data_IF_691119246780
#
_entry.id   IF_691119246780
#
_cell.length_a   1.000
_cell.length_b   1.000
_cell.length_c   1.000
_cell.angle_alpha   90.00
_cell.angle_beta   90.00
_cell.angle_gamma   90.00
#
_symmetry.space_group_name_H-M   'P 1'
#
loop_
_entity.id
_entity.type
_entity.pdbx_description
1 polymer ?
#
# COMPACT_ATOMS: atom_id res chain seq x y z
N UNK A 1 -100.62 82.95 -125.65
CA UNK A 1 -101.03 82.79 -123.86
C UNK A 1 -99.96 82.05 -123.18
N UNK A 2 -98.53 82.62 -123.16
CA UNK A 2 -98.52 83.70 -123.06
C UNK A 2 -97.19 84.03 -121.71
N UNK A 3 -97.10 83.03 -120.91
CA UNK A 3 -96.10 83.55 -119.22
C UNK A 3 -95.49 82.17 -118.98
N UNK A 4 -96.29 81.03 -118.84
CA UNK A 4 -95.59 79.74 -118.47
C UNK A 4 -94.11 79.14 -119.29
N UNK A 5 -94.08 79.84 -120.36
CA UNK A 5 -92.98 78.67 -121.01
C UNK A 5 -91.38 79.66 -120.22
N UNK A 6 -91.41 80.74 -119.99
CA UNK A 6 -90.55 81.96 -119.26
C UNK A 6 -90.18 80.86 -117.84
N UNK A 7 -90.87 80.55 -117.51
CA UNK A 7 -90.78 80.34 -115.76
C UNK A 7 -90.33 78.36 -115.71
N UNK A 8 -90.66 77.72 -116.89
CA UNK A 8 -90.24 76.50 -117.15
C UNK A 8 -88.90 76.49 -117.17
N UNK A 9 -88.05 77.71 -118.00
CA UNK A 9 -86.53 77.66 -118.55
C UNK A 9 -85.77 78.45 -117.63
N UNK A 10 -86.23 78.88 -116.42
CA UNK A 10 -85.26 79.38 -115.67
C UNK A 10 -85.10 78.54 -114.58
N UNK A 11 -86.27 77.52 -113.90
CA UNK A 11 -86.22 76.46 -112.95
C UNK A 11 -85.39 75.44 -113.73
N UNK A 12 -85.60 75.46 -115.11
CA UNK A 12 -84.46 74.19 -115.98
C UNK A 12 -83.13 74.44 -115.34
N UNK A 13 -82.79 75.75 -115.79
CA UNK A 13 -81.60 75.83 -115.83
C UNK A 13 -80.94 76.07 -114.38
N UNK A 14 -81.72 76.61 -113.77
CA UNK A 14 -80.98 76.09 -111.42
C UNK A 14 -81.04 74.72 -111.41
N UNK A 15 -82.02 73.96 -111.86
CA UNK A 15 -81.76 72.74 -111.61
C UNK A 15 -80.86 71.77 -112.21
N UNK A 16 -80.58 72.08 -113.88
CA UNK A 16 -79.27 72.44 -114.60
C UNK A 16 -78.14 72.04 -113.71
N UNK A 17 -77.39 73.25 -113.20
CA UNK A 17 -76.36 73.49 -112.51
C UNK A 17 -76.65 72.75 -110.97
N UNK A 18 -77.79 72.74 -110.54
CA UNK A 18 -77.59 71.86 -109.22
C UNK A 18 -77.43 70.51 -109.75
N UNK A 19 -77.94 70.14 -110.31
CA UNK A 19 -77.43 68.43 -110.99
C UNK A 19 -75.96 68.37 -110.96
N UNK A 20 -75.97 69.32 -112.25
CA UNK A 20 -73.97 69.21 -112.22
C UNK A 20 -72.97 69.44 -111.21
N UNK A 21 -73.25 70.38 -110.35
CA UNK A 21 -72.29 70.33 -109.19
C UNK A 21 -72.86 68.77 -107.79
N UNK A 22 -73.90 68.61 -108.04
CA UNK A 22 -74.05 67.13 -107.68
C UNK A 22 -73.62 65.96 -107.90
N UNK A 23 -73.13 66.26 -109.43
CA UNK A 23 -72.83 64.76 -110.38
C UNK A 23 -71.10 65.54 -109.86
N UNK A 24 -70.42 66.49 -110.11
CA UNK A 24 -69.07 66.45 -109.86
C UNK A 24 -68.76 66.04 -108.24
N UNK A 25 -69.53 66.54 -107.02
CA UNK A 25 -69.47 66.19 -106.33
C UNK A 25 -69.69 64.61 -105.78
N UNK A 26 -70.78 64.26 -106.56
CA UNK A 26 -70.70 62.56 -106.52
C UNK A 26 -69.36 62.22 -106.67
N UNK A 27 -68.46 62.45 -108.15
CA UNK A 27 -67.78 61.67 -109.07
C UNK A 27 -66.45 61.84 -107.63
N UNK A 28 -66.31 63.27 -107.71
CA UNK A 28 -65.36 63.42 -106.20
C UNK A 28 -65.24 62.87 -105.14
N UNK A 29 -66.65 62.14 -104.32
CA UNK A 29 -66.86 61.30 -103.43
C UNK A 29 -66.92 60.08 -104.09
N UNK A 30 -66.71 59.73 -105.09
CA UNK A 30 -66.71 58.48 -105.86
C UNK A 30 -64.94 57.72 -106.10
N UNK A 31 -64.34 58.87 -106.33
CA UNK A 31 -62.93 58.55 -106.30
C UNK A 31 -61.87 59.24 -105.14
N UNK A 32 -62.75 59.70 -103.74
CA UNK A 32 -62.01 59.38 -102.57
C UNK A 32 -62.57 58.08 -102.45
N UNK A 33 -63.47 57.28 -102.24
CA UNK A 33 -64.16 56.22 -101.64
C UNK A 33 -63.32 54.86 -102.28
N UNK A 34 -62.87 55.30 -103.34
CA UNK A 34 -62.17 54.01 -104.30
C UNK A 34 -60.41 54.26 -103.86
N UNK A 35 -60.37 55.32 -103.40
CA UNK A 35 -58.91 55.35 -102.76
C UNK A 35 -59.11 54.84 -101.31
N UNK A 36 -59.77 55.40 -100.56
CA UNK A 36 -60.02 54.77 -99.50
C UNK A 36 -60.59 53.24 -99.13
N UNK A 37 -61.15 52.62 -100.14
CA UNK A 37 -61.32 51.55 -100.40
C UNK A 37 -60.00 50.34 -100.62
N UNK A 38 -59.10 50.92 -101.59
CA UNK A 38 -57.77 50.40 -101.98
C UNK A 38 -57.11 50.83 -100.88
N UNK A 39 -56.88 51.76 -100.09
CA UNK A 39 -55.83 51.95 -98.78
C UNK A 39 -56.40 50.76 -97.56
N UNK A 40 -57.76 50.85 -97.42
CA UNK A 40 -58.39 49.75 -96.48
C UNK A 40 -58.18 48.40 -97.31
N UNK A 41 -58.47 47.90 -98.21
CA UNK A 41 -57.63 46.54 -98.90
C UNK A 41 -56.21 46.41 -98.52
N UNK A 42 -55.63 47.36 -98.67
CA UNK A 42 -54.31 47.11 -98.48
C UNK A 42 -53.33 47.02 -96.76
N UNK A 43 -54.20 47.82 -96.11
CA UNK A 43 -54.26 47.75 -94.68
C UNK A 43 -54.87 46.43 -94.01
N UNK A 44 -55.62 45.66 -94.72
CA UNK A 44 -56.74 44.63 -94.50
C UNK A 44 -55.77 43.60 -94.77
N UNK A 45 -55.01 43.48 -96.36
CA UNK A 45 -54.14 42.61 -96.61
C UNK A 45 -52.90 42.52 -95.64
N UNK A 46 -52.21 43.52 -94.92
CA UNK A 46 -51.09 43.93 -94.06
C UNK A 46 -51.55 43.12 -92.45
N UNK A 47 -52.74 43.58 -92.37
CA UNK A 47 -53.24 42.98 -91.28
C UNK A 47 -53.55 41.66 -91.21
N UNK A 48 -53.96 40.74 -92.43
CA UNK A 48 -54.03 39.57 -92.63
C UNK A 48 -52.66 38.46 -92.47
N UNK A 49 -51.90 38.89 -93.46
CA UNK A 49 -50.30 38.87 -93.05
C UNK A 49 -49.79 38.91 -91.90
N UNK A 50 -50.19 39.73 -90.82
CA UNK A 50 -49.63 40.07 -89.88
C UNK A 50 -49.96 38.98 -88.54
N UNK A 51 -51.29 38.89 -88.94
CA UNK A 51 -52.04 37.76 -88.25
C UNK A 51 -51.85 36.37 -88.46
N UNK A 52 -51.41 36.10 -89.27
CA UNK A 52 -50.66 34.82 -89.75
C UNK A 52 -49.60 34.51 -89.17
N UNK A 53 -48.69 35.21 -89.36
CA UNK A 53 -47.29 35.26 -88.64
C UNK A 53 -47.31 34.84 -87.36
N UNK A 54 -48.36 36.21 -86.76
CA UNK A 54 -48.81 35.85 -85.41
C UNK A 54 -48.63 34.28 -84.94
N UNK A 55 -49.53 33.66 -85.92
CA UNK A 55 -50.51 32.48 -85.95
C UNK A 55 -48.88 31.77 -85.64
N UNK A 56 -48.43 31.57 -86.77
CA UNK A 56 -47.52 30.92 -86.79
C UNK A 56 -45.99 30.78 -85.70
N UNK A 57 -45.82 32.03 -85.52
CA UNK A 57 -44.90 32.13 -84.00
C UNK A 57 -45.45 31.47 -82.97
N UNK A 58 -46.95 31.90 -82.50
CA UNK A 58 -47.57 31.02 -81.36
C UNK A 58 -47.26 29.91 -81.37
N UNK A 59 -47.69 29.11 -82.63
CA UNK A 59 -47.40 27.76 -82.88
C UNK A 59 -46.01 26.79 -82.57
N UNK A 60 -44.78 27.94 -83.37
CA UNK A 60 -43.31 27.63 -82.71
C UNK A 60 -43.55 27.78 -81.08
N UNK A 61 -43.88 28.95 -80.89
CA UNK A 61 -43.56 29.32 -79.32
C UNK A 61 -43.98 28.22 -78.57
N UNK A 62 -45.55 27.57 -78.88
CA UNK A 62 -45.88 26.48 -77.74
C UNK A 62 -44.99 25.07 -78.65
N UNK A 63 -44.30 25.05 -79.08
CA UNK A 63 -43.72 23.69 -79.80
C UNK A 63 -42.54 23.87 -78.80
N UNK A 64 -41.87 25.01 -78.73
CA UNK A 64 -40.10 24.87 -78.06
C UNK A 64 -40.61 24.99 -76.53
N UNK A 65 -41.74 25.13 -76.05
CA UNK A 65 -42.05 25.50 -75.04
C UNK A 65 -42.49 24.05 -74.42
N UNK A 66 -43.24 23.21 -75.20
CA UNK A 66 -43.28 21.98 -75.25
C UNK A 66 -41.90 21.14 -74.95
N UNK A 67 -40.85 20.96 -75.84
CA UNK A 67 -39.62 20.76 -76.02
C UNK A 67 -38.95 20.99 -74.59
N UNK A 68 -38.77 22.20 -74.42
CA UNK A 68 -38.04 22.80 -73.09
C UNK A 68 -38.86 21.95 -71.85
N UNK A 69 -39.93 21.52 -71.73
CA UNK A 69 -40.66 21.16 -70.82
C UNK A 69 -39.86 19.56 -70.73
N UNK A 70 -39.83 18.88 -71.89
CA UNK A 70 -39.86 17.22 -72.04
C UNK A 70 -37.97 17.63 -71.77
N UNK A 71 -37.05 18.58 -72.11
CA UNK A 71 -35.69 18.36 -71.61
C UNK A 71 -35.60 18.74 -70.37
N UNK A 72 -36.55 19.44 -69.83
CA UNK A 72 -36.70 19.79 -67.99
C UNK A 72 -36.43 18.06 -67.89
N UNK A 73 -37.86 17.61 -68.24
CA UNK A 73 -38.12 16.38 -67.28
C UNK A 73 -36.50 15.39 -67.32
N UNK A 74 -36.10 15.63 -68.69
CA UNK A 74 -35.12 14.32 -68.89
C UNK A 74 -33.83 14.83 -68.11
N UNK A 75 -33.46 16.06 -67.82
CA UNK A 75 -32.56 16.53 -67.11
C UNK A 75 -33.01 16.31 -65.70
N UNK A 76 -33.73 16.06 -65.32
CA UNK A 76 -34.76 16.05 -63.61
C UNK A 76 -34.22 14.25 -63.59
N UNK A 77 -34.74 14.04 -64.21
CA UNK A 77 -34.71 12.37 -64.39
C UNK A 77 -32.69 11.84 -64.49
N UNK A 78 -31.57 12.40 -64.96
CA UNK A 78 -30.81 12.65 -65.38
C UNK A 78 -30.05 12.41 -63.75
N UNK A 79 -30.22 13.77 -63.38
CA UNK A 79 -29.98 14.19 -62.21
C UNK A 79 -30.33 13.37 -60.90
N UNK A 80 -31.01 13.01 -60.69
CA UNK A 80 -31.87 12.09 -59.53
C UNK A 80 -30.68 11.02 -59.56
N UNK A 81 -30.98 10.25 -61.38
CA UNK A 81 -29.72 9.30 -61.30
C UNK A 81 -28.74 8.97 -60.61
N UNK A 82 -28.28 10.68 -60.82
CA UNK A 82 -26.53 10.92 -61.01
C UNK A 82 -26.46 10.66 -59.13
N UNK A 83 -27.42 11.84 -58.57
CA UNK A 83 -27.60 11.64 -57.16
C UNK A 83 -28.07 10.39 -56.24
N UNK A 84 -28.72 9.58 -57.06
CA UNK A 84 -28.25 8.41 -56.36
C UNK A 84 -27.02 7.46 -56.52
N UNK A 85 -26.64 7.16 -58.05
CA UNK A 85 -25.04 6.94 -58.05
C UNK A 85 -23.83 7.90 -57.46
N UNK A 86 -24.08 8.54 -56.83
CA UNK A 86 -23.05 9.22 -55.99
C UNK A 86 -23.17 8.69 -54.53
N UNK A 87 -24.38 8.41 -54.23
CA UNK A 87 -24.96 8.07 -52.43
C UNK A 87 -24.35 6.33 -52.54
N UNK A 88 -24.45 5.90 -53.69
CA UNK A 88 -24.24 4.64 -53.96
C UNK A 88 -22.54 4.35 -53.73
N UNK A 89 -21.60 5.32 -54.50
CA UNK A 89 -20.39 5.48 -54.44
C UNK A 89 -19.75 5.81 -52.96
N UNK A 90 -20.40 7.00 -52.45
CA UNK A 90 -20.33 7.24 -51.08
C UNK A 90 -20.42 6.00 -50.08
N UNK A 91 -21.28 5.35 -50.04
CA UNK A 91 -21.74 3.93 -49.36
C UNK A 91 -20.45 3.04 -49.35
N UNK A 92 -20.14 2.89 -50.89
CA UNK A 92 -19.04 1.81 -50.92
C UNK A 92 -17.82 2.60 -50.60
N UNK A 93 -17.60 3.26 -50.55
CA UNK A 93 -16.13 4.12 -50.18
C UNK A 93 -16.12 4.04 -48.56
N UNK A 94 -17.07 4.78 -48.05
CA UNK A 94 -17.04 4.09 -46.21
C UNK A 94 -16.61 2.81 -46.52
N UNK A 95 -17.85 2.12 -47.14
CA UNK A 95 -17.41 0.75 -46.70
C UNK A 95 -15.87 -0.26 -47.08
N UNK A 96 -15.12 0.00 -47.98
CA UNK A 96 -14.20 0.20 -48.20
C UNK A 96 -13.33 0.14 -47.29
N UNK A 97 -13.34 1.97 -46.54
CA UNK A 97 -12.48 2.94 -45.73
C UNK A 97 -12.73 1.68 -44.07
N UNK A 98 -13.88 1.48 -43.95
CA UNK A 98 -14.25 0.41 -42.94
C UNK A 98 -13.79 -0.38 -42.53
N UNK A 99 -13.25 -1.29 -44.02
CA UNK A 99 -12.90 -2.91 -43.97
C UNK A 99 -11.24 -2.36 -44.69
N UNK A 100 -10.81 -1.67 -44.56
CA UNK A 100 -9.37 -1.39 -44.52
C UNK A 100 -8.77 -1.08 -43.13
N UNK A 101 -9.67 -0.29 -42.43
CA UNK A 101 -9.62 0.10 -41.18
C UNK A 101 -9.41 -1.03 -40.45
N UNK A 102 -10.47 -2.01 -40.22
CA UNK A 102 -10.67 -2.99 -39.19
C UNK A 102 -9.92 -4.38 -39.94
N UNK A 103 -8.78 -4.27 -40.99
CA UNK A 103 -8.06 -5.32 -41.42
C UNK A 103 -6.38 -4.53 -40.60
N UNK A 104 -6.17 -3.35 -40.80
CA UNK A 104 -4.89 -2.85 -40.78
C UNK A 104 -5.01 -2.65 -38.64
N UNK A 105 -6.25 -2.39 -37.63
CA UNK A 105 -6.24 -2.63 -36.47
C UNK A 105 -6.23 -4.01 -35.97
N UNK A 106 -7.14 -4.79 -36.30
CA UNK A 106 -7.49 -5.97 -35.97
C UNK A 106 -6.47 -6.83 -36.25
N UNK A 107 -5.75 -6.90 -37.69
CA UNK A 107 -5.00 -8.44 -37.77
C UNK A 107 -3.63 -7.44 -38.32
N UNK A 108 -3.24 -5.82 -38.27
CA UNK A 108 -2.21 -5.61 -38.85
C UNK A 108 -1.45 -5.90 -39.89
N UNK A 109 -2.68 -6.26 -40.81
CA UNK A 109 -2.52 -6.29 -42.52
C UNK A 109 -2.86 -5.14 -43.27
N UNK A 110 -1.89 -4.61 -44.30
CA UNK A 110 -2.15 -3.80 -45.48
C UNK A 110 -2.80 -4.23 -46.64
N UNK A 111 -4.04 -4.38 -46.24
CA UNK A 111 -4.51 -4.97 -47.76
C UNK A 111 -4.63 -4.06 -48.98
N UNK A 112 -4.10 -2.71 -48.84
CA UNK A 112 -3.86 -2.08 -50.04
C UNK A 112 -2.46 -2.51 -51.09
N UNK A 113 -1.44 -2.75 -50.11
CA UNK A 113 -0.17 -3.67 -50.75
C UNK A 113 -0.26 -4.89 -50.77
N UNK A 114 -0.98 -6.01 -49.98
CA UNK A 114 -1.26 -7.61 -50.13
C UNK A 114 -2.04 -8.15 -51.41
N UNK A 115 -1.41 -8.44 -52.12
CA UNK A 115 -2.42 -9.23 -53.62
C UNK A 115 -2.22 -10.51 -52.81
N UNK A 116 -3.43 -10.85 -52.28
CA UNK A 116 -3.72 -12.04 -51.37
C UNK A 116 -4.28 -13.23 -52.37
N UNK A 117 -3.03 -14.47 -52.76
CA UNK A 117 -3.32 -15.61 -53.59
C UNK A 117 -4.32 -16.12 -52.49
N UNK A 118 -5.64 -16.21 -53.01
CA UNK A 118 -7.15 -16.95 -52.12
C UNK A 118 -6.32 -18.36 -52.57
N UNK A 119 -6.63 -19.26 -52.03
CA UNK A 119 -6.03 -20.85 -52.06
C UNK A 119 -7.13 -21.11 -52.66
N UNK A 120 -7.50 -21.78 -53.80
CA UNK A 120 -8.99 -22.53 -54.27
C UNK A 120 -9.61 -23.65 -53.59
N UNK A 121 -8.84 -24.16 -52.31
CA UNK A 121 -9.32 -25.28 -51.57
C UNK A 121 -10.11 -24.21 -50.67
N UNK A 122 -10.14 -22.73 -50.39
CA UNK A 122 -10.47 -21.70 -49.15
C UNK A 122 -11.70 -22.52 -48.81
N UNK A 123 -12.23 -23.02 -48.30
CA UNK A 123 -13.54 -23.12 -47.49
C UNK A 123 -13.85 -22.01 -46.23
N UNK A 124 -14.45 -20.71 -46.34
CA UNK A 124 -14.88 -19.53 -46.08
C UNK A 124 -15.69 -20.10 -44.95
N UNK A 125 -16.56 -20.81 -44.97
CA UNK A 125 -17.44 -21.57 -43.92
C UNK A 125 -16.76 -22.12 -42.55
N UNK A 126 -15.81 -23.17 -43.07
CA UNK A 126 -15.46 -24.24 -41.94
C UNK A 126 -14.84 -22.74 -41.10
N UNK A 127 -13.73 -22.13 -41.86
CA UNK A 127 -12.80 -20.78 -41.22
C UNK A 127 -13.65 -20.05 -40.21
N UNK A 128 -14.67 -19.68 -41.01
CA UNK A 128 -15.62 -19.06 -39.98
C UNK A 128 -15.72 -19.48 -38.48
N UNK A 129 -15.89 -21.18 -38.23
CA UNK A 129 -16.59 -21.78 -37.33
C UNK A 129 -15.26 -21.74 -36.35
N UNK A 130 -14.61 -21.96 -36.81
CA UNK A 130 -12.78 -22.02 -36.08
C UNK A 130 -12.40 -20.65 -35.58
N UNK A 131 -12.75 -19.64 -36.00
CA UNK A 131 -12.76 -18.14 -35.55
C UNK A 131 -13.82 -18.45 -34.66
N UNK A 132 -14.76 -18.46 -34.51
CA UNK A 132 -15.74 -18.46 -33.46
C UNK A 132 -15.33 -19.74 -32.36
N UNK A 133 -15.07 -20.30 -32.30
CA UNK A 133 -14.61 -21.14 -31.50
C UNK A 133 -13.26 -20.80 -30.45
N UNK A 134 -12.54 -20.51 -31.59
CA UNK A 134 -11.11 -19.87 -30.66
C UNK A 134 -11.61 -18.20 -29.74
N UNK A 135 -12.20 -17.37 -30.99
CA UNK A 135 -12.80 -16.51 -30.24
C UNK A 135 -13.23 -16.69 -28.62
N UNK A 136 -14.03 -17.50 -28.82
CA UNK A 136 -14.75 -18.19 -27.28
C UNK A 136 -13.75 -18.88 -26.45
N UNK A 137 -12.41 -19.80 -26.79
CA UNK A 137 -11.88 -20.21 -26.03
C UNK A 137 -10.66 -19.38 -25.39
N UNK A 138 -10.64 -18.04 -26.12
CA UNK A 138 -9.51 -16.91 -25.62
C UNK A 138 -10.86 -15.98 -24.62
N UNK A 139 -12.31 -15.67 -24.67
CA UNK A 139 -13.07 -15.37 -24.15
C UNK A 139 -12.97 -16.45 -22.61
N UNK A 140 -12.87 -17.28 -22.53
CA UNK A 140 -13.02 -18.35 -21.71
C UNK A 140 -11.87 -18.40 -20.52
N UNK A 141 -10.50 -17.68 -21.22
CA UNK A 141 -9.16 -17.63 -20.45
C UNK A 141 -9.25 -16.33 -19.84
N UNK A 142 -10.70 -15.18 -19.92
CA UNK A 142 -10.88 -14.02 -19.13
C UNK A 142 -9.65 -13.35 -19.42
N UNK A 143 -9.79 -11.87 -18.77
CA UNK A 143 -8.94 -10.85 -18.62
C UNK A 143 -7.21 -11.36 -18.70
N UNK A 144 -6.34 -11.40 -19.15
CA UNK A 144 -5.02 -11.75 -18.74
C UNK A 144 -4.20 -10.44 -18.23
N UNK A 145 -4.00 -10.73 -17.20
CA UNK A 145 -2.69 -10.08 -16.53
C UNK A 145 -1.55 -10.00 -17.25
N UNK A 146 -1.52 -8.73 -18.03
CA UNK A 146 0.20 -8.58 -18.57
C UNK A 146 0.98 -7.97 -17.50
N UNK A 147 0.89 -7.67 -16.43
CA UNK A 147 1.46 -7.53 -15.23
C UNK A 147 2.20 -8.74 -14.12
N UNK A 148 1.56 -9.93 -14.29
CA UNK A 148 1.51 -11.13 -13.53
C UNK A 148 2.79 -11.58 -13.18
N UNK A 149 3.69 -11.29 -14.41
CA UNK A 149 5.05 -11.78 -14.61
C UNK A 149 6.07 -11.17 -13.55
N UNK A 150 6.19 -9.80 -13.71
CA UNK A 150 6.57 -8.62 -12.79
C UNK A 150 6.11 -9.03 -11.37
N UNK A 151 4.70 -8.72 -10.83
CA UNK A 151 4.24 -8.72 -9.95
C UNK A 151 5.18 -10.85 -9.14
N UNK A 152 4.88 -11.56 -10.02
CA UNK A 152 5.51 -12.73 -9.58
C UNK A 152 6.79 -12.72 -8.90
N UNK A 153 7.72 -12.27 -10.16
CA UNK A 153 9.33 -11.96 -9.56
C UNK A 153 9.73 -11.19 -8.09
N UNK A 154 8.33 -10.20 -7.94
CA UNK A 154 8.71 -8.71 -7.09
C UNK A 154 8.68 -9.97 -6.02
N UNK A 155 7.15 -10.62 -5.71
CA UNK A 155 6.76 -11.42 -4.71
C UNK A 155 7.82 -12.46 -4.23
N UNK A 156 8.65 -13.24 -5.74
CA UNK A 156 9.35 -13.93 -5.14
C UNK A 156 10.45 -13.85 -5.06
N UNK A 157 11.41 -11.97 -5.29
CA UNK A 157 12.56 -11.42 -4.49
C UNK A 157 11.77 -11.66 -3.16
N UNK A 158 10.94 -10.95 -2.69
CA UNK A 158 9.95 -10.48 -1.28
C UNK A 158 10.40 -12.16 -0.09
N UNK A 159 9.98 -12.82 -1.17
CA UNK A 159 10.02 -14.23 -0.54
C UNK A 159 11.30 -14.83 -0.02
N UNK A 160 12.11 -14.54 -0.70
CA UNK A 160 13.39 -15.82 -0.95
C UNK A 160 14.06 -14.81 0.22
N UNK A 161 14.04 -13.34 0.28
CA UNK A 161 14.27 -12.61 1.42
C UNK A 161 14.05 -12.50 2.32
N UNK A 162 12.55 -12.77 2.84
CA UNK A 162 12.21 -13.25 4.41
C UNK A 162 12.47 -14.65 4.54
N UNK A 163 12.67 -15.17 3.67
CA UNK A 163 13.27 -17.08 3.89
C UNK A 163 14.32 -17.04 4.46
N UNK A 164 15.42 -16.23 3.62
CA UNK A 164 16.68 -16.42 4.32
C UNK A 164 16.91 -15.53 5.64
N UNK A 165 15.73 -14.82 5.80
CA UNK A 165 15.67 -13.75 7.50
C UNK A 165 15.32 -14.75 8.68
N UNK A 166 14.08 -15.62 8.15
CA UNK A 166 13.81 -16.74 9.10
C UNK A 166 14.76 -17.95 9.27
N UNK A 167 16.01 -18.38 8.30
CA UNK A 167 16.84 -19.28 8.72
C UNK A 167 18.51 -18.38 9.71
N UNK A 168 18.12 -17.30 9.10
CA UNK A 168 19.07 -16.91 10.12
C UNK A 168 18.61 -16.64 11.52
N UNK A 169 17.86 -15.91 11.94
CA UNK A 169 17.12 -16.33 12.87
C UNK A 169 16.86 -17.34 13.99
N UNK A 170 16.76 -18.50 12.91
CA UNK A 170 16.67 -19.64 13.25
C UNK A 170 18.13 -20.50 14.11
N UNK A 171 18.68 -20.00 13.03
CA UNK A 171 20.05 -20.40 13.69
C UNK A 171 20.94 -19.68 14.32
N UNK A 172 20.33 -17.82 14.70
CA UNK A 172 20.95 -17.18 15.51
C UNK A 172 20.14 -17.52 17.01
N UNK A 173 18.82 -18.43 17.27
CA UNK A 173 18.00 -18.81 18.35
C UNK A 173 18.93 -20.22 18.50
N UNK A 174 19.22 -20.85 17.93
CA UNK A 174 19.75 -22.23 18.07
C UNK A 174 21.73 -21.97 19.10
N UNK A 175 21.68 -20.99 18.45
CA UNK A 175 23.45 -20.94 19.22
C UNK A 175 22.91 -20.11 20.45
N UNK A 176 22.12 -19.09 20.58
CA UNK A 176 21.58 -18.78 21.59
C UNK A 176 21.06 -19.55 22.77
N UNK A 177 20.58 -20.48 22.58
CA UNK A 177 20.10 -22.09 23.42
C UNK A 177 21.12 -22.35 23.77
N UNK A 178 22.12 -23.12 22.82
CA UNK A 178 23.09 -24.08 23.23
C UNK A 178 24.25 -22.92 24.16
N UNK A 179 24.51 -22.08 23.94
CA UNK A 179 25.44 -20.60 25.14
C UNK A 179 24.50 -20.96 26.16
N UNK A 180 23.10 -20.94 25.97
CA UNK A 180 22.44 -20.83 27.53
C UNK A 180 22.71 -21.98 28.11
N UNK A 181 22.64 -23.09 27.54
CA UNK A 181 23.01 -24.36 28.01
C UNK A 181 24.34 -24.84 28.70
N UNK A 182 25.47 -24.45 27.93
CA UNK A 182 26.64 -24.39 28.10
C UNK A 182 26.50 -23.43 29.54
N UNK A 183 26.37 -22.35 29.59
CA UNK A 183 26.22 -21.35 30.91
C UNK A 183 25.40 -22.12 32.12
N UNK A 184 24.39 -22.68 31.94
CA UNK A 184 24.12 -23.08 33.30
C UNK A 184 24.77 -24.73 33.33
N UNK A 185 24.84 -25.64 32.71
CA UNK A 185 25.79 -26.65 32.96
C UNK A 185 27.06 -25.98 33.37
N UNK A 186 27.67 -25.02 33.29
CA UNK A 186 28.91 -24.64 33.85
C UNK A 186 28.88 -24.02 35.48
N UNK A 187 27.25 -23.08 35.66
CA UNK A 187 26.97 -22.34 36.44
C UNK A 187 26.43 -23.61 37.84
N UNK A 188 26.19 -24.84 37.39
CA UNK A 188 25.38 -26.05 37.85
C UNK A 188 26.58 -26.45 39.05
N UNK A 189 27.97 -26.83 37.90
CA UNK A 189 28.78 -27.23 38.14
C UNK A 189 29.73 -26.59 39.63
N UNK A 190 29.91 -25.17 39.33
CA UNK A 190 30.45 -24.82 40.41
C UNK A 190 29.36 -24.41 41.29
N UNK A 191 28.09 -24.36 41.33
CA UNK A 191 27.32 -24.20 42.60
C UNK A 191 27.69 -25.20 43.16
N UNK A 192 27.29 -26.66 42.81
CA UNK A 192 27.27 -28.00 43.39
C UNK A 192 28.72 -27.93 43.56
N UNK A 193 29.93 -27.54 43.24
CA UNK A 193 31.21 -27.76 43.51
C UNK A 193 31.50 -26.99 45.05
N UNK A 194 30.58 -25.29 44.88
CA UNK A 194 31.29 -24.32 46.08
C UNK A 194 30.07 -24.60 47.20
N UNK A 195 28.93 -25.61 46.79
CA UNK A 195 27.78 -26.03 47.71
C UNK A 195 28.29 -27.01 49.01
N UNK A 196 29.17 -28.10 47.85
CA UNK A 196 29.97 -29.33 48.54
C UNK A 196 30.75 -28.66 49.52
N UNK A 197 31.40 -28.02 49.25
CA UNK A 197 32.43 -27.10 50.14
C UNK A 197 32.21 -26.13 51.54
N UNK A 198 31.18 -25.65 51.67
CA UNK A 198 30.40 -25.27 52.26
C UNK A 198 29.82 -26.36 53.15
N UNK A 199 29.37 -27.16 52.95
CA UNK A 199 28.17 -28.49 53.31
C UNK A 199 29.29 -29.14 54.25
N UNK A 200 31.18 -28.97 53.59
CA UNK A 200 32.14 -29.64 54.72
C UNK A 200 32.52 -29.07 55.22
N UNK A 201 32.26 -27.44 55.14
CA UNK A 201 33.61 -26.83 56.27
C UNK A 201 32.06 -26.65 57.43
N UNK A 202 30.47 -26.30 57.21
CA UNK A 202 29.84 -26.36 57.95
C UNK A 202 29.91 -27.70 59.05
N UNK A 203 29.55 -28.71 58.50
CA UNK A 203 29.58 -29.80 59.50
C UNK A 203 31.26 -30.25 59.97
N UNK A 204 31.99 -29.12 60.14
CA UNK A 204 33.45 -29.06 60.76
C UNK A 204 33.35 -27.87 61.91
N UNK A 205 32.78 -26.94 61.22
CA UNK A 205 32.96 -25.74 62.24
C UNK A 205 32.02 -25.92 62.93
N UNK A 206 30.36 -26.86 63.00
CA UNK A 206 29.65 -26.98 64.17
C UNK A 206 30.31 -28.01 65.11
N UNK A 207 30.95 -28.46 64.47
CA UNK A 207 31.40 -29.81 65.49
C UNK A 207 32.84 -29.28 66.80
N UNK A 208 33.49 -28.19 66.06
CA UNK A 208 34.62 -27.61 66.70
C UNK A 208 33.09 -26.84 68.01
N UNK A 209 32.23 -25.91 67.45
CA UNK A 209 31.78 -25.56 67.93
C UNK A 209 30.73 -26.18 69.37
N UNK A 210 30.44 -27.21 68.99
CA UNK A 210 29.14 -27.92 69.60
C UNK A 210 29.65 -29.26 70.55
N UNK A 211 31.18 -29.80 70.10
CA UNK A 211 31.24 -31.02 70.59
C UNK A 211 31.44 -31.73 69.48
N UNK A 212 31.94 -32.85 69.29
CA UNK A 212 32.11 -34.33 68.57
C UNK A 212 30.91 -35.01 68.18
N UNK A 213 29.96 -34.86 69.18
CA UNK A 213 28.80 -35.47 69.02
C UNK A 213 27.22 -35.07 68.28
N UNK A 214 27.84 -33.31 68.12
CA UNK A 214 27.00 -32.50 67.45
C UNK A 214 27.09 -32.73 65.86
N UNK A 215 26.00 -32.52 65.11
CA UNK A 215 26.41 -32.54 63.45
C UNK A 215 25.17 -31.64 63.07
N UNK A 216 25.49 -30.63 61.86
CA UNK A 216 25.06 -30.12 60.96
C UNK A 216 25.43 -30.20 59.24
N UNK A 217 24.19 -30.21 58.61
CA UNK A 217 24.27 -30.38 57.38
C UNK A 217 23.14 -28.95 56.66
N UNK A 218 23.84 -29.00 55.18
CA UNK A 218 22.93 -28.02 54.29
C UNK A 218 22.86 -29.15 53.26
N UNK A 219 21.33 -29.11 53.06
CA UNK A 219 20.38 -29.69 51.74
C UNK A 219 19.47 -29.17 51.13
N UNK A 220 19.67 -29.47 49.93
CA UNK A 220 19.05 -29.26 48.61
C UNK A 220 17.25 -30.16 48.85
N UNK A 221 16.91 -29.62 48.71
CA UNK A 221 15.24 -29.76 48.84
C UNK A 221 14.66 -30.53 47.80
N UNK A 222 15.48 -29.84 46.30
CA UNK A 222 15.50 -30.63 45.09
C UNK A 222 17.10 -30.45 44.15
N UNK A 223 17.74 -31.60 44.49
CA UNK A 223 18.95 -32.03 43.82
C UNK A 223 18.77 -32.00 42.22
N UNK A 224 17.95 -32.14 41.43
CA UNK A 224 17.62 -32.36 40.39
C UNK A 224 17.80 -30.71 39.81
N UNK A 225 17.50 -29.90 40.21
CA UNK A 225 17.72 -28.31 39.73
C UNK A 225 18.41 -27.39 41.01
N UNK A 226 19.66 -27.68 40.72
CA UNK A 226 20.04 -26.82 42.24
C UNK A 226 20.25 -25.23 42.17
N UNK A 227 19.90 -24.94 41.07
CA UNK A 227 20.00 -23.61 41.04
C UNK A 227 18.88 -22.73 41.39
N UNK A 228 17.81 -23.30 41.12
CA UNK A 228 16.44 -22.81 41.74
C UNK A 228 16.06 -23.76 42.86
N UNK A 229 16.26 -25.03 43.46
CA UNK A 229 15.93 -25.10 44.92
C UNK A 229 16.59 -24.39 46.17
N UNK A 230 15.17 -24.37 46.83
CA UNK A 230 15.47 -24.02 48.39
C UNK A 230 16.60 -24.90 48.95
N UNK A 231 17.29 -24.10 49.88
CA UNK A 231 18.10 -24.47 50.50
C UNK A 231 17.51 -24.41 52.22
N UNK A 232 18.26 -25.90 52.83
CA UNK A 232 17.38 -26.30 54.17
C UNK A 232 18.65 -27.00 54.80
N UNK A 233 18.54 -25.57 56.24
CA UNK A 233 19.72 -25.66 56.93
C UNK A 233 19.07 -26.90 58.07
N UNK A 234 20.33 -28.33 58.82
CA UNK A 234 19.54 -28.89 59.43
C UNK A 234 20.82 -28.75 60.69
N UNK A 235 20.22 -29.07 61.76
CA UNK A 235 21.40 -29.29 62.80
C UNK A 235 20.81 -30.05 63.88
N UNK A 236 21.87 -30.39 64.44
CA UNK A 236 21.34 -31.24 65.76
C UNK A 236 22.27 -31.06 66.53
N UNK A 237 22.18 -30.18 68.12
CA UNK A 237 22.88 -29.88 69.14
C UNK A 237 23.44 -30.73 70.07
N UNK A 238 24.61 -31.09 70.78
CA UNK A 238 25.03 -31.90 72.05
C UNK A 238 23.05 -32.51 72.36
N UNK A 239 23.23 -33.93 72.44
CA UNK A 239 21.56 -34.31 73.47
C UNK A 239 20.18 -33.86 72.71
N UNK A 240 19.74 -32.98 71.29
CA UNK A 240 18.72 -32.94 70.90
C UNK A 240 18.65 -34.00 69.55
N UNK A 241 17.37 -33.50 69.18
CA UNK A 241 17.44 -34.15 67.28
C UNK A 241 17.89 -33.60 66.81
N UNK A 242 17.96 -33.88 65.47
CA UNK A 242 17.79 -33.00 64.47
C UNK A 242 16.51 -32.49 63.66
N UNK A 243 17.00 -30.71 63.48
CA UNK A 243 15.39 -29.80 63.68
C UNK A 243 16.54 -29.08 63.01
N UNK A 244 15.19 -28.16 62.03
CA UNK A 244 15.33 -27.25 60.79
C UNK A 244 15.76 -25.90 61.87
N UNK A 245 16.85 -25.18 61.30
CA UNK A 245 17.38 -23.84 62.16
C UNK A 245 16.04 -22.78 62.83
N UNK A 246 14.89 -22.97 61.95
CA UNK A 246 13.74 -22.08 62.86
C UNK A 246 13.38 -22.43 64.34
N UNK A 247 13.37 -24.28 64.69
CA UNK A 247 13.27 -24.64 65.70
C UNK A 247 14.46 -24.66 66.85
N UNK A 248 15.36 -23.93 66.71
CA UNK A 248 16.68 -24.00 67.69
C UNK A 248 16.40 -22.70 68.71
N UNK A 249 16.63 -22.93 69.68
CA UNK A 249 17.35 -21.74 70.72
C UNK A 249 17.79 -20.67 70.45
N UNK A 250 17.17 -19.72 70.99
CA UNK A 250 18.06 -18.39 70.65
C UNK A 250 19.75 -18.37 70.24
N UNK A 251 20.48 -18.72 71.33
CA UNK A 251 21.76 -18.70 71.14
C UNK A 251 22.29 -19.59 70.69
N UNK A 252 21.81 -20.88 70.60
CA UNK A 252 22.03 -21.96 69.71
C UNK A 252 21.85 -22.08 68.19
N UNK A 253 20.54 -20.92 67.82
CA UNK A 253 20.10 -19.91 66.17
C UNK A 253 21.47 -19.13 65.93
N UNK A 254 21.93 -18.55 66.95
CA UNK A 254 22.72 -17.46 66.55
C UNK A 254 24.10 -18.10 65.97
N UNK A 255 24.34 -19.30 67.24
CA UNK A 255 26.09 -20.00 66.91
C UNK A 255 26.07 -20.77 65.15
N UNK A 256 24.65 -21.51 65.12
CA UNK A 256 24.74 -21.94 64.34
C UNK A 256 24.63 -21.47 62.54
N UNK A 257 23.98 -20.16 62.82
CA UNK A 257 24.06 -19.25 61.68
C UNK A 257 25.28 -18.50 61.58
N UNK A 258 25.92 -17.82 62.45
CA UNK A 258 27.64 -18.00 62.89
C UNK A 258 28.60 -18.89 62.29
N UNK A 259 28.30 -19.97 62.14
CA UNK A 259 29.42 -21.11 61.89
C UNK A 259 29.19 -21.40 60.22
N UNK A 260 27.24 -21.56 59.70
CA UNK A 260 27.54 -21.16 58.95
C UNK A 260 28.05 -20.13 57.53
N UNK A 261 27.70 -19.29 58.17
CA UNK A 261 28.55 -17.53 57.48
C UNK A 261 29.84 -17.76 57.41
N UNK A 262 30.58 -18.50 58.81
CA UNK A 262 31.72 -19.13 58.38
C UNK A 262 32.55 -20.11 57.71
N UNK A 263 31.60 -21.03 57.33
CA UNK A 263 31.42 -22.02 56.09
C UNK A 263 31.25 -21.41 55.00
N UNK A 264 30.39 -20.86 54.69
CA UNK A 264 31.03 -20.04 53.26
C UNK A 264 31.84 -18.87 52.77
N UNK A 265 32.28 -18.16 54.18
CA UNK A 265 33.66 -17.62 54.13
C UNK A 265 34.52 -18.16 54.21
N UNK A 266 34.96 -19.87 54.47
CA UNK A 266 36.28 -20.55 54.41
C UNK A 266 36.28 -20.68 53.17
N UNK A 267 35.32 -21.03 51.97
CA UNK A 267 35.47 -20.86 50.40
C UNK A 267 36.29 -19.73 49.51
N UNK A 268 35.65 -18.79 50.18
CA UNK A 268 36.74 -17.62 49.63
C UNK A 268 37.09 -16.48 50.81
N UNK A 269 37.74 -16.72 51.34
CA UNK A 269 38.16 -15.79 52.27
C UNK A 269 38.75 -14.51 51.89
N UNK A 270 37.98 -13.45 52.28
CA UNK A 270 38.41 -12.12 52.55
C UNK A 270 39.73 -11.60 53.20
N UNK A 271 40.35 -10.79 52.76
CA UNK A 271 41.56 -9.81 53.23
C UNK A 271 41.47 -9.70 54.68
N UNK A 272 39.44 -9.30 54.83
CA UNK A 272 39.80 -8.84 56.09
C UNK A 272 38.08 -9.13 56.59
N UNK A 273 37.88 -9.34 57.57
CA UNK A 273 35.97 -9.29 58.09
C UNK A 273 35.77 -8.35 59.11
N UNK A 274 34.75 -7.78 59.19
CA UNK A 274 34.36 -6.54 60.31
C UNK A 274 33.00 -7.52 60.83
N UNK A 275 33.44 -7.92 62.04
CA UNK A 275 32.00 -8.45 62.86
C UNK A 275 31.48 -7.41 64.01
N UNK A 276 30.49 -6.87 63.70
CA UNK A 276 29.76 -5.69 65.15
C UNK A 276 28.54 -6.52 65.73
N UNK A 277 28.99 -6.10 67.07
CA UNK A 277 28.21 -7.17 68.36
C UNK A 277 27.73 -8.39 68.00
N UNK A 278 28.39 -9.17 67.48
CA UNK A 278 27.95 -10.61 66.82
C UNK A 278 28.28 -11.65 68.17
N UNK A 279 28.56 -11.19 69.04
CA UNK A 279 29.09 -11.87 70.32
C UNK A 279 27.69 -11.70 71.23
N UNK A 280 26.75 -10.67 71.13
CA UNK A 280 25.64 -9.90 72.33
C UNK A 280 24.55 -11.35 72.46
N UNK A 281 24.15 -12.11 71.88
CA UNK A 281 23.38 -13.22 72.35
C UNK A 281 24.37 -14.49 72.71
N UNK A 282 25.36 -14.23 72.93
CA UNK A 282 26.44 -15.70 73.35
C UNK A 282 26.34 -15.37 74.56
N UNK A 283 26.34 -16.34 75.22
CA UNK A 283 27.18 -16.80 76.85
C UNK A 283 28.25 -16.91 76.82
N UNK A 284 28.93 -16.74 78.09
CA UNK A 284 30.40 -16.35 78.34
C UNK A 284 31.24 -18.39 77.54
N UNK A 285 30.73 -19.03 77.45
CA UNK A 285 31.21 -20.00 77.64
C UNK A 285 31.13 -20.42 75.84
N UNK A 286 29.91 -20.37 75.25
CA UNK A 286 30.00 -19.62 73.75
C UNK A 286 30.81 -18.78 73.11
N UNK A 287 30.90 -17.82 74.04
CA UNK A 287 31.79 -16.17 73.45
C UNK A 287 33.50 -17.14 73.36
N UNK A 288 33.78 -17.79 73.91
CA UNK A 288 35.06 -18.73 74.25
C UNK A 288 34.96 -19.47 73.05
N UNK A 289 34.40 -20.60 73.05
CA UNK A 289 34.24 -20.98 71.96
C UNK A 289 34.81 -20.13 70.48
N UNK A 290 33.84 -19.28 70.02
CA UNK A 290 33.85 -18.37 69.01
C UNK A 290 34.83 -17.75 68.47
N UNK A 291 35.70 -17.22 69.59
CA UNK A 291 37.19 -16.66 69.69
C UNK A 291 37.69 -17.40 69.64
N UNK A 292 37.73 -18.30 70.00
CA UNK A 292 38.89 -20.12 69.20
C UNK A 292 39.20 -20.00 67.81
N UNK A 293 37.18 -20.14 67.65
CA UNK A 293 37.28 -20.32 66.21
C UNK A 293 37.81 -19.10 64.98
N UNK A 294 37.52 -17.99 65.97
CA UNK A 294 37.91 -16.75 65.01
C UNK A 294 40.10 -16.84 64.93
N UNK A 295 40.34 -17.13 65.80
CA UNK A 295 41.91 -17.82 66.06
C UNK A 295 42.49 -18.54 65.04
N UNK A 296 41.66 -19.83 65.23
CA UNK A 296 41.97 -20.25 63.99
C UNK A 296 42.22 -20.06 62.66
N UNK A 297 41.75 -18.80 62.65
CA UNK A 297 41.39 -18.16 60.75
C UNK A 297 41.88 -16.74 61.05
N UNK A 298 42.48 -16.73 62.14
CA UNK A 298 43.15 -14.85 62.11
C UNK A 298 44.83 -14.75 61.09
N UNK A 299 45.40 -15.89 60.87
CA UNK A 299 46.73 -16.28 60.58
C UNK A 299 46.62 -16.10 58.58
N UNK A 300 45.07 -16.08 58.41
CA UNK A 300 44.77 -15.97 57.01
C UNK A 300 44.07 -14.83 56.52
N UNK A 301 43.28 -14.12 57.58
CA UNK A 301 42.30 -13.25 57.70
C UNK A 301 42.17 -12.10 58.65
N UNK A 302 42.40 -11.09 58.33
CA UNK A 302 42.33 -9.87 59.53
C UNK A 302 40.81 -9.48 59.82
N UNK A 303 40.83 -10.08 61.62
CA UNK A 303 39.44 -9.96 62.50
C UNK A 303 39.58 -8.55 62.82
N UNK A 304 38.18 -7.66 62.57
CA UNK A 304 37.66 -6.36 63.15
C UNK A 304 36.82 -6.98 64.11
N UNK A 305 36.27 -7.23 65.30
CA UNK A 305 35.51 -7.21 65.92
C UNK A 305 35.25 -5.92 66.67
N UNK A 306 33.88 -5.57 66.51
CA UNK A 306 32.99 -4.24 67.79
C UNK A 306 31.87 -4.91 69.08
N UNK A 307 32.43 -4.80 69.83
CA UNK A 307 32.19 -5.70 70.69
C UNK A 307 32.53 -4.68 72.12
N UNK A 308 31.04 -5.14 73.50
CA UNK A 308 31.47 -4.45 74.70
C UNK A 308 31.40 -5.72 75.66
N UNK A 309 31.34 -6.94 75.11
CA UNK A 309 31.70 -8.22 75.75
C UNK A 309 33.64 -8.22 76.48
N UNK A 310 33.62 -8.35 77.77
CA UNK A 310 34.69 -8.46 78.29
C UNK A 310 35.58 -9.83 77.76
N UNK A 311 34.98 -10.72 77.70
CA UNK A 311 35.63 -12.10 77.19
C UNK A 311 36.39 -11.67 75.61
N UNK A 312 35.43 -11.33 74.88
CA UNK A 312 35.76 -11.00 73.40
C UNK A 312 37.30 -10.14 73.60
N UNK A 313 36.94 -9.02 74.32
CA UNK A 313 38.16 -8.10 74.47
C UNK A 313 39.54 -8.90 75.38
N UNK A 314 39.14 -9.25 76.13
CA UNK A 314 40.88 -10.36 76.58
C UNK A 314 40.93 -11.22 75.72
N UNK A 315 40.48 -11.79 74.70
CA UNK A 315 41.12 -12.59 73.60
C UNK A 315 41.59 -12.09 72.21
N UNK A 316 41.54 -10.36 72.09
CA UNK A 316 41.98 -9.61 70.73
C UNK A 316 43.37 -9.50 71.41
N UNK A 317 44.53 -9.17 70.12
CA UNK A 317 45.41 -9.08 70.27
C UNK A 317 45.96 -7.46 69.88
N UNK A 318 45.35 -7.05 69.48
CA UNK A 318 44.72 -5.05 69.39
C UNK A 318 43.59 -4.56 69.93
N UNK A 319 43.21 -3.63 70.82
CA UNK A 319 41.57 -3.03 71.07
C UNK A 319 41.96 -1.47 71.00
N UNK A 320 41.01 -1.35 69.90
CA UNK A 320 40.81 0.31 69.47
C UNK A 320 39.62 0.28 70.10
N UNK A 321 39.78 1.69 71.92
CA UNK A 321 38.77 2.21 72.39
C UNK A 321 37.98 3.37 71.23
N UNK A 322 37.17 4.10 71.09
CA UNK A 322 36.19 5.21 70.76
C UNK A 322 35.91 6.12 71.89
N UNK A 323 36.24 7.23 72.36
CA UNK A 323 35.84 7.76 73.56
C UNK A 323 35.46 9.25 73.06
N UNK A 324 34.36 10.00 73.95
CA UNK A 324 33.73 11.17 73.93
C UNK A 324 34.22 11.95 74.79
N UNK A 325 35.44 13.11 74.23
CA UNK A 325 36.18 13.41 75.68
C UNK A 325 35.41 15.17 75.26
N UNK A 326 34.46 15.57 73.91
CA UNK A 326 33.91 16.52 73.22
C UNK A 326 32.37 15.76 73.27
N UNK A 327 31.05 17.08 73.40
CA UNK A 327 30.05 15.96 73.27
C UNK A 327 30.07 16.09 71.58
N UNK A 328 29.64 15.01 70.87
CA UNK A 328 29.32 14.76 69.48
C UNK A 328 30.96 14.73 68.46
N UNK A 329 32.22 14.67 69.03
CA UNK A 329 33.40 14.41 68.65
C UNK A 329 34.23 12.87 69.52
N UNK A 330 34.04 12.02 68.61
CA UNK A 330 35.01 10.53 68.70
C UNK A 330 35.98 10.95 68.31
N UNK A 331 36.82 10.15 69.58
CA UNK A 331 38.04 10.09 69.44
C UNK A 331 38.66 8.69 69.61
N UNK A 332 39.52 8.70 68.92
CA UNK A 332 40.44 7.04 69.20
C UNK A 332 41.26 7.19 70.17
N UNK A 333 41.48 6.02 70.62
CA UNK A 333 42.81 5.37 71.39
C UNK A 333 42.98 3.99 71.41
N UNK A 334 44.19 3.49 71.29
CA UNK A 334 44.69 2.23 71.20
C UNK A 334 45.21 1.98 72.13
N UNK A 335 45.14 0.19 72.54
CA UNK A 335 45.85 -0.43 72.82
C UNK A 335 46.42 -2.03 72.83
N UNK A 336 47.23 -1.91 72.43
CA UNK A 336 47.82 -3.56 72.30
C UNK A 336 48.51 -4.33 73.33
N UNK A 337 47.67 -5.56 73.43
CA UNK A 337 48.27 -6.18 74.22
C UNK A 337 48.64 -7.39 74.28
N UNK A 338 50.45 -6.85 74.02
CA UNK A 338 51.53 -7.12 73.94
C UNK A 338 51.96 -7.84 75.54
N UNK A 339 52.75 -8.82 75.62
CA UNK A 339 53.44 -9.26 76.55
C UNK A 339 54.50 -8.40 77.57
N UNK A 340 54.12 -7.01 76.92
CA UNK A 340 54.42 -5.74 78.06
C UNK A 340 53.37 -4.41 77.27
N UNK A 341 53.25 -3.84 78.89
CA UNK A 341 51.81 -3.52 78.81
C UNK A 341 52.81 -2.13 78.10
N UNK A 342 52.81 -1.27 77.24
CA UNK A 342 53.16 0.09 76.82
C UNK A 342 51.98 0.81 76.26
N UNK A 343 51.07 1.58 76.91
CA UNK A 343 50.20 2.49 76.69
C UNK A 343 50.64 3.72 75.65
N UNK A 344 50.67 3.39 74.52
CA UNK A 344 50.54 4.29 73.42
C UNK A 344 49.53 5.46 73.71
N UNK A 345 49.75 6.82 73.92
CA UNK A 345 48.46 8.30 73.68
C UNK A 345 48.19 8.50 72.52
#
# INVERSE_FOLDING_TARGET
IGTDSARRREQGASLEIQRDQTTENSEALEIELTRLRKERNELDAVTTHAKDTLAEIKVAVSDLEARLRDIRRQREEVMSGNSRQNIRLAEIDTRLADLVDTMSEDYEIDITSFAMEIDDVFEAETARVEIREFRSRIRTLGPVNALALESFDEEKERLDFLRDQLADLEAAESTLMETINEINETASKRFNETFGAIQGNFAKLFRELFGEEACADVVLVNPDDPLESPIEVMARPKGKKLSVLAQLSGGEKTLTAIALLFAIYLVKPSPFCILDEVDAPLDDANVNRFMHMIRTFSDTTQFILVTHNKRTMEAADCMYGITMAEQGVSKLVSVKFDNKLELVA
#
